data_IF_796712659084
#
_entry.id   IF_796712659084
#
_cell.length_a   1.000
_cell.length_b   1.000
_cell.length_c   1.000
_cell.angle_alpha   90.00
_cell.angle_beta   90.00
_cell.angle_gamma   90.00
#
_symmetry.space_group_name_H-M   'P 1'
#
loop_
_entity.id
_entity.type
_entity.pdbx_description
1 polymer ?
#
# COMPACT_ATOMS: atom_id res chain seq x y z
N UNK A 1 18.67 -20.91 11.35
CA UNK A 1 17.38 -20.68 12.31
C UNK A 1 18.41 -20.67 13.67
N UNK A 2 17.97 -19.41 14.60
CA UNK A 2 18.48 -19.52 16.14
C UNK A 2 18.31 -18.04 15.87
N UNK A 3 18.78 -17.16 15.30
CA UNK A 3 18.31 -15.50 15.63
C UNK A 3 17.28 -14.32 15.64
N UNK A 4 16.19 -14.34 16.64
CA UNK A 4 15.66 -13.50 16.66
C UNK A 4 15.74 -12.31 15.18
N UNK A 5 15.35 -12.46 14.64
CA UNK A 5 15.29 -10.94 13.32
C UNK A 5 15.55 -9.91 13.85
N UNK A 6 16.28 -9.07 13.94
CA UNK A 6 16.48 -8.06 14.57
C UNK A 6 15.21 -6.79 14.26
N UNK A 7 14.70 -6.00 15.19
CA UNK A 7 14.17 -4.77 14.70
C UNK A 7 14.69 -3.76 13.70
N UNK A 8 13.77 -3.57 12.61
CA UNK A 8 14.26 -2.40 11.91
C UNK A 8 13.52 -1.90 11.22
N UNK A 9 13.12 -0.27 11.85
CA UNK A 9 12.21 0.35 11.69
C UNK A 9 12.24 1.22 10.39
N UNK A 10 11.90 0.74 9.16
CA UNK A 10 11.98 1.12 8.17
C UNK A 10 10.40 1.85 7.92
N UNK A 11 10.74 3.09 6.99
CA UNK A 11 9.29 3.63 6.34
C UNK A 11 9.37 3.47 4.67
N UNK A 12 8.04 3.38 4.81
CA UNK A 12 7.30 3.33 2.95
C UNK A 12 5.82 4.05 2.78
N UNK A 13 6.54 5.50 2.06
CA UNK A 13 5.36 6.26 2.27
C UNK A 13 5.22 6.65 0.71
N UNK A 14 3.90 6.87 0.38
CA UNK A 14 3.98 7.72 -0.57
C UNK A 14 4.33 6.56 -2.43
N UNK A 15 4.09 4.96 -1.98
CA UNK A 15 4.54 4.04 -2.71
C UNK A 15 2.83 3.73 -3.36
N UNK A 16 2.85 2.69 -4.96
CA UNK A 16 2.16 1.98 -5.19
C UNK A 16 2.70 0.12 -5.75
N UNK A 17 1.60 -0.42 -4.96
CA UNK A 17 2.17 -1.55 -5.14
C UNK A 17 1.17 -2.73 -5.93
N UNK A 18 1.14 -2.98 -6.91
CA UNK A 18 0.09 -3.84 -7.50
C UNK A 18 0.61 -5.28 -8.28
N UNK A 19 -0.58 -5.67 -8.73
CA UNK A 19 -0.06 -7.07 -9.39
C UNK A 19 0.38 -7.95 -9.11
N UNK A 20 1.15 -8.01 -7.82
CA UNK A 20 2.07 -9.16 -7.05
C UNK A 20 1.54 -10.64 -6.84
N UNK A 21 1.94 -11.21 -6.59
CA UNK A 21 1.57 -12.82 -6.86
C UNK A 21 1.32 -13.27 -5.77
N UNK A 22 1.59 -12.18 -3.99
CA UNK A 22 1.21 -12.69 -3.12
C UNK A 22 1.02 -10.44 -2.61
N UNK A 23 1.73 -10.58 -1.63
CA UNK A 23 1.54 -9.09 -0.66
C UNK A 23 1.83 -8.48 -1.79
N UNK A 24 1.41 -7.37 -1.23
CA UNK A 24 1.63 -5.96 -1.46
C UNK A 24 2.85 -5.21 -1.26
N UNK A 25 2.15 -4.90 0.55
CA UNK A 25 3.36 -4.75 1.17
C UNK A 25 3.46 -5.73 2.37
N UNK A 26 4.46 -6.06 2.91
CA UNK A 26 4.93 -7.35 3.97
C UNK A 26 5.86 -6.72 4.97
N UNK A 27 6.16 -6.79 6.26
CA UNK A 27 7.07 -6.89 6.89
C UNK A 27 7.89 -7.72 7.07
N UNK A 28 7.68 -8.94 6.15
CA UNK A 28 8.50 -9.71 5.99
C UNK A 28 9.30 -10.57 6.90
N UNK A 29 8.49 -10.31 8.24
CA UNK A 29 8.79 -10.74 9.33
C UNK A 29 9.71 -9.81 10.65
N UNK A 30 9.99 -9.28 9.88
CA UNK A 30 10.81 -7.74 10.90
C UNK A 30 10.03 -6.92 11.57
N UNK A 31 10.06 -7.30 12.79
CA UNK A 31 9.44 -6.77 13.99
C UNK A 31 9.27 -5.60 14.52
N UNK A 32 10.05 -4.68 13.99
CA UNK A 32 10.22 -3.37 13.91
C UNK A 32 9.04 -2.41 14.11
N UNK A 33 8.76 -1.36 14.63
CA UNK A 33 8.12 -0.11 14.46
C UNK A 33 8.18 0.64 12.89
N UNK A 34 8.01 -0.20 12.21
CA UNK A 34 7.47 0.12 10.46
C UNK A 34 6.52 1.29 10.56
N UNK A 35 7.02 2.65 9.39
CA UNK A 35 6.02 3.97 9.37
C UNK A 35 5.69 3.48 7.96
N UNK A 36 4.22 2.93 7.46
CA UNK A 36 3.92 2.96 6.80
C UNK A 36 2.54 3.85 6.39
N UNK A 37 2.90 4.59 5.36
CA UNK A 37 1.87 5.81 5.08
C UNK A 37 1.53 6.33 3.56
N UNK A 38 0.16 6.46 3.23
CA UNK A 38 0.13 7.05 1.80
C UNK A 38 0.32 6.05 0.88
N UNK A 39 -0.02 4.85 0.86
CA UNK A 39 0.48 3.58 0.28
C UNK A 39 -0.54 2.97 -0.51
N UNK A 40 -0.73 3.31 -1.45
CA UNK A 40 -1.92 2.03 -2.50
C UNK A 40 -1.31 0.61 -2.97
N UNK A 41 -2.43 -0.54 -2.44
CA UNK A 41 -2.12 -1.74 -3.19
C UNK A 41 -3.21 -2.17 -3.93
N UNK A 42 -3.25 -2.72 -4.71
CA UNK A 42 -3.78 -3.25 -6.18
C UNK A 42 -3.72 -4.41 -6.55
N UNK A 43 -5.18 -5.23 -6.62
CA UNK A 43 -4.80 -6.19 -7.56
C UNK A 43 -3.65 -7.76 -6.61
N UNK A 44 -3.38 -7.58 -5.82
CA UNK A 44 -1.93 -8.34 -5.09
C UNK A 44 -2.95 -10.39 -4.99
N UNK A 45 -2.10 -10.83 -5.14
CA UNK A 45 -2.61 -12.43 -4.69
C UNK A 45 -2.93 -12.50 -3.15
N UNK A 46 -2.67 -12.03 -2.74
CA UNK A 46 -2.63 -11.66 -1.18
C UNK A 46 -3.30 -10.91 -0.60
N UNK A 47 -2.66 -10.46 1.05
CA UNK A 47 -2.74 -8.85 1.47
C UNK A 47 -2.27 -8.25 0.60
N UNK A 48 -3.31 -7.01 0.70
CA UNK A 48 -2.54 -5.66 -0.05
C UNK A 48 -1.36 -5.34 1.27
N UNK A 49 -1.94 -5.26 2.76
CA UNK A 49 -0.79 -4.69 3.72
C UNK A 49 -0.89 -6.19 4.64
N UNK A 50 0.09 -6.65 5.11
CA UNK A 50 0.74 -7.91 5.99
C UNK A 50 1.84 -7.30 6.89
N UNK A 51 1.40 -6.76 8.07
CA UNK A 51 2.31 -6.52 9.30
C UNK A 51 2.25 -7.09 10.54
N UNK A 52 1.49 -8.30 10.47
CA UNK A 52 0.82 -9.29 11.33
C UNK A 52 2.59 -9.70 12.00
N UNK A 53 3.33 -9.73 11.72
CA UNK A 53 4.63 -9.61 13.03
C UNK A 53 5.17 -8.94 12.84
N UNK A 54 5.02 -7.59 13.12
CA UNK A 54 6.10 -6.15 13.22
C UNK A 54 4.88 -5.53 14.10
N UNK A 55 5.47 -3.94 14.86
CA UNK A 55 4.80 -3.13 15.43
C UNK A 55 4.49 -1.47 14.53
N UNK A 56 4.00 -2.19 13.19
CA UNK A 56 3.91 -1.25 12.34
C UNK A 56 2.66 -0.20 12.67
N UNK A 57 3.25 1.32 12.27
CA UNK A 57 1.89 2.15 11.86
C UNK A 57 1.96 2.49 11.17
N UNK A 58 0.00 2.03 10.54
CA UNK A 58 -0.67 2.30 8.81
C UNK A 58 -1.63 3.35 9.28
N UNK A 59 -1.31 4.66 8.00
CA UNK A 59 -2.24 5.89 7.95
C UNK A 59 -2.09 5.76 6.20
N UNK A 60 -3.78 6.16 6.74
CA UNK A 60 -4.02 6.86 4.73
C UNK A 60 -3.69 6.24 3.93
N UNK A 61 -3.60 4.85 3.90
CA UNK A 61 -3.29 4.07 2.88
C UNK A 61 -4.68 3.26 2.28
N UNK A 62 -4.12 2.90 1.02
CA UNK A 62 -5.36 2.48 0.01
C UNK A 62 -5.33 0.80 -0.07
N UNK A 63 -5.88 -0.27 0.56
CA UNK A 63 -5.88 -1.48 -0.63
C UNK A 63 -7.39 -1.72 -1.38
N UNK A 64 -7.08 -2.13 -2.85
CA UNK A 64 -7.96 -1.77 -3.59
C UNK A 64 -7.51 -3.63 -4.32
N UNK A 65 -9.09 -4.41 -4.30
CA UNK A 65 -9.34 -5.83 -4.63
C UNK A 65 -7.73 -6.33 -4.35
N UNK A 66 -7.10 -6.34 -3.20
CA UNK A 66 -6.54 -7.42 -2.83
C UNK A 66 -7.30 -8.32 -1.91
N UNK A 67 -6.80 -9.68 -2.51
CA UNK A 67 -7.48 -11.11 -2.02
C UNK A 67 -8.07 -10.74 -0.18
N UNK A 68 -7.07 -9.75 0.27
CA UNK A 68 -7.47 -8.98 1.88
C UNK A 68 -6.59 -7.77 2.38
N UNK A 69 -7.33 -6.90 2.07
CA UNK A 69 -6.57 -5.45 2.50
C UNK A 69 -5.78 -5.54 3.10
N UNK A 70 -5.73 -6.24 4.44
CA UNK A 70 -4.62 -5.78 5.51
C UNK A 70 -4.30 -7.41 6.51
N UNK A 71 -4.17 -7.80 7.16
CA UNK A 71 -3.17 -8.58 8.06
C UNK A 71 -2.44 -8.07 8.67
N UNK A 72 -3.17 -6.90 10.03
CA UNK A 72 -2.67 -6.35 11.16
C UNK A 72 -1.66 -6.98 12.02
N UNK A 73 -1.75 -7.85 12.92
CA UNK A 73 -1.29 -8.53 14.01
C UNK A 73 -1.71 -7.23 15.37
N UNK A 74 -0.13 -7.54 15.85
CA UNK A 74 -0.01 -6.00 16.91
C UNK A 74 0.49 -4.71 15.93
N UNK A 75 0.12 -4.52 15.00
CA UNK A 75 0.30 -3.04 14.40
C UNK A 75 -1.07 -2.56 14.33
N UNK A 76 -0.74 -0.64 14.70
CA UNK A 76 -1.97 0.17 14.80
C UNK A 76 -1.85 0.55 12.93
N UNK A 77 -3.62 0.89 13.13
CA UNK A 77 -4.48 1.13 12.01
C UNK A 77 -5.08 2.37 12.19
N UNK A 78 -4.86 3.45 11.35
CA UNK A 78 -5.62 4.66 11.47
C UNK A 78 -6.02 5.51 10.20
N UNK A 79 -7.26 5.20 9.70
CA UNK A 79 -7.95 6.31 8.74
C UNK A 79 -7.27 5.76 7.25
N UNK A 80 -6.93 4.57 7.23
CA UNK A 80 -7.06 3.26 5.75
C UNK A 80 -8.24 3.54 5.36
N UNK A 81 -8.35 3.04 4.39
CA UNK A 81 -9.24 2.33 3.03
C UNK A 81 -10.48 1.21 4.35
N UNK A 82 -9.72 0.64 5.28
CA UNK A 82 -10.45 -0.42 5.86
C UNK A 82 -10.76 0.07 7.05
N UNK A 83 -10.22 0.94 7.63
CA UNK A 83 -10.87 1.47 8.77
C UNK A 83 -12.08 2.45 8.52
N UNK A 84 -11.83 3.13 7.49
CA UNK A 84 -13.41 3.61 6.99
C UNK A 84 -14.67 3.03 6.30
N UNK A 85 -14.16 1.99 6.57
CA UNK A 85 -15.49 0.75 5.43
C UNK A 85 -15.62 1.21 4.11
N UNK A 86 -16.90 0.78 4.04
CA UNK A 86 -17.15 1.08 2.23
C UNK A 86 -16.52 -0.26 1.53
N UNK A 87 -16.80 -0.13 0.18
CA UNK A 87 -16.66 -0.65 -0.93
C UNK A 87 -15.23 -0.10 -1.62
N UNK A 88 -14.07 -0.74 -1.69
CA UNK A 88 -13.10 0.22 -2.56
C UNK A 88 -12.93 -1.27 -3.65
N UNK A 89 -13.11 -0.49 -4.85
CA UNK A 89 -12.54 -0.97 -5.86
C UNK A 89 -12.40 -0.37 -7.14
N UNK A 90 -12.50 -0.63 -8.77
CA UNK A 90 -12.16 0.03 -9.56
C UNK A 90 -12.91 0.91 -9.81
N UNK A 91 -14.10 1.41 -9.57
CA UNK A 91 -14.85 2.49 -9.29
C UNK A 91 -14.68 3.59 -8.11
N UNK A 92 -13.97 3.18 -7.65
CA UNK A 92 -13.26 4.05 -5.99
C UNK A 92 -12.37 4.86 -6.68
N UNK A 93 -11.50 4.53 -7.74
CA UNK A 93 -10.60 5.47 -7.86
C UNK A 93 -10.68 5.82 -9.45
N UNK A 94 -10.28 6.96 -9.61
CA UNK A 94 -10.13 8.08 -11.18
C UNK A 94 -9.76 7.21 -12.40
N UNK A 95 -8.58 5.95 -12.50
CA UNK A 95 -8.18 5.05 -13.46
C UNK A 95 -7.45 3.92 -12.38
N UNK A 96 -7.70 2.98 -13.56
CA UNK A 96 -6.91 1.64 -13.49
C UNK A 96 -5.80 1.29 -14.93
N UNK A 97 -5.54 2.52 -15.61
CA UNK A 97 -4.60 1.86 -16.71
C UNK A 97 -3.03 2.25 -16.42
N UNK A 98 -2.43 1.37 -16.12
CA UNK A 98 -1.04 1.12 -15.94
C UNK A 98 0.08 1.96 -16.22
N UNK A 99 -0.26 1.95 -17.92
CA UNK A 99 0.64 2.21 -18.71
C UNK A 99 1.32 3.59 -18.66
N UNK A 100 1.05 4.38 -18.05
CA UNK A 100 2.34 5.78 -17.57
C UNK A 100 3.04 5.48 -16.36
N UNK A 101 2.36 4.63 -15.81
CA UNK A 101 3.28 4.27 -14.73
C UNK A 101 4.56 3.35 -15.07
N UNK A 102 4.16 2.36 -15.87
CA UNK A 102 5.40 1.53 -16.48
C UNK A 102 6.12 1.57 -17.53
N UNK A 103 5.43 2.85 -18.27
CA UNK A 103 6.21 3.13 -19.43
C UNK A 103 7.50 4.08 -18.80
N UNK A 104 8.14 4.89 -20.45
CA UNK A 104 8.80 5.59 -20.01
C UNK A 104 9.20 6.89 -19.07
N UNK A 105 9.86 7.22 -18.89
CA UNK A 105 10.32 7.94 -18.02
C UNK A 105 10.14 9.57 -18.58
N UNK A 106 9.49 10.83 -18.11
CA UNK A 106 9.64 11.70 -18.33
C UNK A 106 11.26 12.43 -18.44
N UNK A 107 12.05 13.22 -19.97
CA UNK A 107 13.29 14.16 -19.67
C UNK A 107 13.92 14.09 -18.78
N UNK A 108 13.20 14.28 -17.34
CA UNK A 108 13.85 14.95 -16.52
C UNK A 108 13.74 13.39 -15.48
N UNK A 109 13.86 12.10 -15.98
CA UNK A 109 14.06 10.92 -15.11
C UNK A 109 12.78 10.83 -14.29
N UNK A 110 11.63 11.60 -14.20
CA UNK A 110 10.70 11.69 -13.06
C UNK A 110 9.74 10.59 -13.92
N UNK A 111 8.84 9.98 -13.11
CA UNK A 111 7.43 8.90 -13.62
C UNK A 111 6.04 9.76 -13.47
N UNK A 112 6.07 9.86 -15.09
CA UNK A 112 4.66 10.94 -15.28
C UNK A 112 3.76 10.52 -14.24
N UNK A 113 3.36 11.72 -14.46
CA UNK A 113 2.06 11.98 -13.64
C UNK A 113 0.34 11.23 -14.08
N UNK A 114 0.17 10.46 -13.29
CA UNK A 114 -1.69 9.87 -13.45
C UNK A 114 -2.24 10.13 -12.80
N UNK A 115 -3.77 9.85 -13.39
CA UNK A 115 -4.82 9.50 -12.27
C UNK A 115 -4.84 8.06 -11.71
N UNK A 116 -3.31 7.29 -11.83
CA UNK A 116 -3.47 5.80 -11.71
C UNK A 116 -3.74 5.34 -10.47
N UNK A 117 -4.69 4.85 -9.75
CA UNK A 117 -5.29 4.36 -8.63
C UNK A 117 -5.57 6.00 -7.56
N UNK A 118 -5.53 7.10 -7.85
CA UNK A 118 -6.66 8.23 -7.17
C UNK A 118 -7.83 7.92 -6.78
N UNK A 119 -8.04 8.17 -5.57
CA UNK A 119 -9.51 8.28 -5.31
C UNK A 119 -9.96 9.19 -5.76
N UNK A 120 -11.79 8.59 -6.55
CA UNK A 120 -12.44 9.68 -7.11
C UNK A 120 -13.00 10.54 -6.32
N UNK A 121 -13.29 9.83 -4.88
CA UNK A 121 -14.14 11.00 -4.02
C UNK A 121 -13.26 12.00 -3.65
N UNK A 122 -11.40 12.68 -3.96
CA UNK A 122 -10.45 13.15 -3.62
C UNK A 122 -10.40 13.47 -2.10
N UNK A 123 -10.90 11.67 -1.52
CA UNK A 123 -10.28 11.66 -0.10
C UNK A 123 -8.56 11.56 -0.14
N UNK A 124 -8.17 12.44 0.85
CA UNK A 124 -6.86 11.74 1.68
C UNK A 124 -6.24 10.81 1.59
N UNK A 125 -6.50 9.91 1.25
CA UNK A 125 -5.92 7.92 0.90
C UNK A 125 -4.80 7.85 -0.13
N UNK A 126 -3.99 6.44 0.24
CA UNK A 126 -2.93 5.98 -1.28
C UNK A 126 -2.21 6.96 -1.13
N UNK A 127 -1.08 6.29 -2.15
CA UNK A 127 -0.44 7.20 -2.95
C UNK A 127 -0.74 8.31 -3.66
N UNK A 128 0.07 9.64 -4.15
CA UNK A 128 -0.49 10.32 -4.69
C UNK A 128 0.58 10.69 -5.84
N UNK A 129 0.85 12.02 -6.83
CA UNK A 129 1.42 12.07 -7.78
C UNK A 129 1.49 13.54 -7.69
#
# INVERSE_FOLDING_TARGET
GGDVDPPADHSLRNAIAFGNAAHGVTDNGNPGALAISRTTTYRNGGSGFRTDRSHATLTANLSLLDTEPVKLGSSTSKGNSWDLGGVWNEGSVLSTDQVKITGPRAADGSIPSSAFLVPRDGSALGARF
#
